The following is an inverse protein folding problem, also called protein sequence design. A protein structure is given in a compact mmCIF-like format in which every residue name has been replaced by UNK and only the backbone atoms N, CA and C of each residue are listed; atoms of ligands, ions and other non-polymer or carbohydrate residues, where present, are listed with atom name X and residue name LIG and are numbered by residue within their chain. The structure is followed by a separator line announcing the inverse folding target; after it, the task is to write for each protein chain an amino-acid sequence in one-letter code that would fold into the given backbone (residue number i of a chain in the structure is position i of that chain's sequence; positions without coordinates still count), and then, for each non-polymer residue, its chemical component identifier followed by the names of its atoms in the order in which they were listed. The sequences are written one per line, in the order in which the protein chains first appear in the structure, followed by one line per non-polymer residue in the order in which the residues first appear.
data_IF_990731293785
#
_entry.id   IF_990731293785
#
_cell.length_a   1.000
_cell.length_b   1.000
_cell.length_c   1.000
_cell.angle_alpha   90.00
_cell.angle_beta   90.00
_cell.angle_gamma   90.00
#
_symmetry.space_group_name_H-M   'P 1'
#
loop_
_entity.id
_entity.type
_entity.pdbx_description
1 polymer ?
#
# COMPACT_ATOMS: atom_id res chain seq x y z
N UNK A 1 -58.62 21.83 -31.66
CA UNK A 1 -58.62 20.77 -32.66
C UNK A 1 -56.94 20.08 -31.92
N UNK A 2 -57.23 19.28 -31.08
CA UNK A 2 -55.83 18.89 -30.87
C UNK A 2 -55.35 17.44 -31.11
N UNK A 3 -53.76 17.72 -31.99
CA UNK A 3 -53.06 16.04 -32.06
C UNK A 3 -52.88 15.53 -30.42
N UNK A 4 -52.97 14.23 -30.19
CA UNK A 4 -52.61 13.29 -29.36
C UNK A 4 -50.69 13.82 -28.77
N UNK A 5 -50.66 13.40 -27.18
CA UNK A 5 -49.24 12.81 -27.41
C UNK A 5 -48.97 11.12 -27.23
N UNK A 6 -48.21 11.01 -28.20
CA UNK A 6 -47.89 9.22 -28.41
C UNK A 6 -47.21 9.05 -26.94
N UNK A 7 -47.83 8.35 -26.33
CA UNK A 7 -46.82 7.72 -24.84
C UNK A 7 -45.97 6.65 -25.55
N UNK A 8 -44.82 6.71 -25.71
CA UNK A 8 -43.77 5.64 -26.05
C UNK A 8 -43.50 4.99 -24.72
N UNK A 9 -43.64 3.64 -24.82
CA UNK A 9 -43.41 2.86 -23.28
C UNK A 9 -41.85 2.54 -23.16
N UNK A 10 -41.43 2.71 -22.04
CA UNK A 10 -39.96 2.74 -21.47
C UNK A 10 -39.80 1.40 -21.50
N UNK A 11 -38.88 0.50 -22.24
CA UNK A 11 -38.23 -0.88 -21.78
C UNK A 11 -37.70 -0.67 -20.68
N UNK A 12 -38.29 -1.23 -19.58
CA UNK A 12 -37.13 -1.08 -18.15
C UNK A 12 -36.02 -1.73 -18.71
N UNK A 13 -35.18 -1.56 -18.47
CA UNK A 13 -33.68 -2.08 -19.11
C UNK A 13 -33.54 -3.24 -17.73
N UNK A 14 -32.94 -3.88 -17.22
CA UNK A 14 -33.08 -5.28 -16.53
C UNK A 14 -31.72 -4.78 -15.44
N UNK A 15 -31.71 -4.41 -14.25
CA UNK A 15 -31.52 -3.70 -13.13
C UNK A 15 -30.53 -5.05 -13.16
N UNK A 16 -29.24 -5.27 -13.96
CA UNK A 16 -28.22 -6.58 -12.76
C UNK A 16 -27.55 -5.91 -11.43
N UNK A 17 -28.48 -7.13 -11.03
CA UNK A 17 -27.94 -7.17 -9.24
C UNK A 17 -26.72 -8.01 -9.60
N UNK A 18 -25.58 -6.81 -8.75
CA UNK A 18 -24.43 -7.34 -9.00
C UNK A 18 -23.63 -8.40 -8.17
N UNK A 19 -23.19 -9.66 -8.22
CA UNK A 19 -23.39 -10.72 -8.07
C UNK A 19 -21.97 -10.86 -6.85
N UNK A 20 -22.47 -11.46 -5.95
CA UNK A 20 -20.85 -11.32 -4.84
C UNK A 20 -19.49 -11.41 -4.99
N UNK A 21 -19.26 -11.86 -6.35
CA UNK A 21 -18.01 -12.35 -7.34
C UNK A 21 -17.93 -11.18 -7.59
N UNK A 22 -18.82 -10.19 -7.98
CA UNK A 22 -18.41 -8.92 -8.89
C UNK A 22 -17.54 -8.10 -8.00
N UNK A 23 -18.03 -8.03 -6.05
CA UNK A 23 -18.11 -7.14 -5.31
C UNK A 23 -16.45 -7.50 -5.06
N UNK A 24 -15.78 -8.68 -4.97
CA UNK A 24 -14.74 -9.35 -4.57
C UNK A 24 -14.09 -8.84 -5.61
N UNK A 25 -13.89 -8.69 -7.14
CA UNK A 25 -13.05 -8.97 -8.05
C UNK A 25 -12.81 -7.18 -8.24
N UNK A 26 -13.40 -6.06 -7.73
CA UNK A 26 -13.55 -4.30 -7.82
C UNK A 26 -12.63 -4.32 -6.40
N UNK A 27 -12.16 -5.14 -5.40
CA UNK A 27 -11.29 -4.69 -4.56
C UNK A 27 -10.11 -4.42 -4.83
N UNK A 28 -9.90 -2.79 -4.93
CA UNK A 28 -8.51 -2.57 -5.07
C UNK A 28 -7.41 -2.96 -4.34
N UNK A 29 -5.87 -2.69 -4.22
CA UNK A 29 -4.72 -3.71 -3.32
C UNK A 29 -4.88 -2.78 -2.36
N UNK A 30 -5.76 -1.66 -1.81
CA UNK A 30 -5.54 -1.06 -0.75
C UNK A 30 -6.93 -1.62 0.10
N UNK A 31 -7.78 -2.44 -0.20
CA UNK A 31 -8.96 -2.84 0.62
C UNK A 31 -10.54 -1.80 0.90
N UNK A 32 -9.96 -0.72 -0.45
CA UNK A 32 -11.86 -0.02 -0.66
C UNK A 32 -11.49 1.62 0.33
N UNK A 33 -10.82 1.25 1.03
CA UNK A 33 -10.06 2.76 1.96
C UNK A 33 -9.19 3.57 1.66
N UNK A 34 -8.56 4.00 0.42
CA UNK A 34 -7.85 4.56 -0.06
C UNK A 34 -7.52 6.09 -0.09
N UNK A 35 -6.70 7.34 0.19
CA UNK A 35 -6.86 8.18 -0.54
C UNK A 35 -5.37 9.20 -0.87
N UNK A 36 -5.42 9.52 -1.73
CA UNK A 36 -4.43 10.02 -2.55
C UNK A 36 -4.36 11.84 -1.58
N UNK A 37 -3.39 11.35 -0.52
CA UNK A 37 -2.78 13.05 0.09
C UNK A 37 -1.86 13.91 -1.24
N UNK A 38 -1.42 13.33 -1.76
CA UNK A 38 -0.42 14.57 -2.89
C UNK A 38 -0.16 13.00 -3.75
N UNK A 39 -0.39 14.06 -5.15
CA UNK A 39 -0.03 13.54 -6.25
C UNK A 39 0.81 14.30 -7.15
N UNK A 40 1.75 13.72 -7.90
CA UNK A 40 2.52 14.81 -8.93
C UNK A 40 3.45 13.95 -9.96
N UNK A 41 3.33 14.95 -10.68
CA UNK A 41 3.97 14.15 -11.87
C UNK A 41 5.58 14.58 -12.31
N UNK A 42 6.43 13.75 -12.59
CA UNK A 42 7.68 13.85 -12.68
C UNK A 42 8.04 14.68 -13.98
N UNK A 43 9.01 15.10 -14.31
CA UNK A 43 9.83 16.90 -14.86
C UNK A 43 10.59 16.25 -16.73
N UNK A 44 10.90 16.56 -17.51
CA UNK A 44 11.42 15.70 -18.47
C UNK A 44 13.65 16.96 -18.13
N UNK A 45 13.36 17.42 -17.07
CA UNK A 45 14.59 17.59 -16.25
C UNK A 45 14.81 17.65 -15.44
N UNK A 46 16.24 17.88 -14.37
CA UNK A 46 16.51 17.69 -12.94
C UNK A 46 15.58 18.79 -12.28
N UNK A 47 14.77 18.72 -11.08
CA UNK A 47 13.81 19.38 -10.43
C UNK A 47 13.70 18.98 -9.33
N UNK A 48 13.48 19.72 -8.08
CA UNK A 48 12.89 19.39 -6.77
C UNK A 48 11.67 20.05 -6.49
N UNK A 49 10.67 19.05 -6.41
CA UNK A 49 9.45 19.07 -5.63
C UNK A 49 9.06 19.00 -3.86
N UNK A 50 8.75 20.33 -3.64
CA UNK A 50 8.66 20.53 -2.00
C UNK A 50 7.07 19.66 -1.93
N UNK A 51 6.98 18.43 -0.83
CA UNK A 51 5.74 18.63 -0.75
C UNK A 51 5.39 18.63 0.82
N UNK A 52 3.90 19.60 0.80
CA UNK A 52 3.70 19.96 2.11
C UNK A 52 2.20 19.14 2.44
N UNK A 53 2.13 18.58 3.70
CA UNK A 53 0.45 18.55 4.04
C UNK A 53 0.70 18.37 5.51
N UNK A 54 -1.11 18.18 5.93
CA UNK A 54 -0.87 18.19 7.93
C UNK A 54 -1.85 16.85 8.12
N UNK A 55 -1.34 16.69 9.30
CA UNK A 55 -2.24 15.48 9.81
C UNK A 55 -2.57 16.11 11.27
N UNK A 56 -3.56 15.49 11.47
CA UNK A 56 -3.95 15.43 13.17
C UNK A 56 -3.80 14.81 13.63
N UNK A 57 -4.04 14.56 14.88
CA UNK A 57 -3.74 13.84 15.94
C UNK A 57 -3.96 12.48 15.97
N UNK A 58 -5.96 12.53 15.46
CA UNK A 58 -6.27 10.91 15.85
C UNK A 58 -5.86 10.61 14.28
N UNK A 59 -5.49 11.24 12.98
CA UNK A 59 -4.93 10.07 12.37
C UNK A 59 -3.66 9.52 12.27
N UNK A 60 -2.75 10.09 12.94
CA UNK A 60 -1.56 10.07 13.26
C UNK A 60 -1.48 9.39 14.31
N UNK A 61 -2.55 8.65 14.80
CA UNK A 61 -2.53 8.06 16.42
C UNK A 61 -2.59 6.80 15.34
N UNK A 62 -3.29 6.77 14.35
CA UNK A 62 -3.46 5.28 13.75
C UNK A 62 -2.61 5.36 13.21
N UNK A 63 -1.48 6.00 12.75
CA UNK A 63 -0.07 6.05 11.76
C UNK A 63 0.60 5.03 12.95
N UNK A 64 0.98 6.14 13.71
CA UNK A 64 1.52 5.40 15.14
C UNK A 64 1.50 4.06 15.46
N UNK A 65 -0.04 3.58 15.58
CA UNK A 65 -0.34 2.52 15.60
C UNK A 65 0.79 1.29 14.25
N UNK A 66 0.49 1.77 13.02
CA UNK A 66 0.94 1.21 12.37
C UNK A 66 2.40 0.84 12.30
N UNK A 67 3.16 2.24 12.57
CA UNK A 67 4.50 2.07 12.58
C UNK A 67 5.03 1.46 14.31
N UNK A 68 4.22 1.23 15.02
CA UNK A 68 4.61 0.37 16.46
C UNK A 68 4.22 -1.07 15.76
N UNK A 69 4.00 -1.73 14.65
CA UNK A 69 3.09 -2.88 14.13
C UNK A 69 3.70 -4.12 14.81
N UNK A 70 4.80 -3.95 15.24
CA UNK A 70 6.52 -5.05 16.23
C UNK A 70 5.84 -5.43 17.15
N UNK A 71 5.78 -3.99 17.93
CA UNK A 71 5.26 -4.63 19.49
C UNK A 71 3.62 -4.13 19.86
N UNK A 72 2.60 -4.09 18.79
CA UNK A 72 0.99 -4.04 19.25
C UNK A 72 0.59 -5.07 17.58
N UNK A 73 0.65 -6.35 17.67
CA UNK A 73 0.29 -6.97 16.47
C UNK A 73 -1.54 -6.74 16.25
N UNK A 74 -2.25 -6.97 17.44
CA UNK A 74 -3.64 -7.27 17.35
C UNK A 74 -4.46 -6.03 17.11
N UNK A 75 -3.92 -4.69 16.73
CA UNK A 75 -4.39 -3.55 16.53
C UNK A 75 -4.43 -2.93 15.24
N UNK A 76 -3.40 -3.86 14.28
CA UNK A 76 -2.49 -3.39 13.15
C UNK A 76 -3.58 -3.18 12.14
N UNK A 77 -4.59 -3.96 11.79
CA UNK A 77 -5.66 -3.94 11.09
C UNK A 77 -6.28 -2.85 10.83
N UNK A 78 -6.98 -2.15 11.86
CA UNK A 78 -7.02 -1.05 11.85
C UNK A 78 -6.55 0.49 11.66
N UNK A 79 -5.08 0.14 11.66
CA UNK A 79 -4.08 1.14 11.84
C UNK A 79 -4.06 1.74 9.84
N UNK A 80 -3.41 2.57 10.10
CA UNK A 80 -3.33 3.68 8.99
C UNK A 80 -1.57 3.70 7.96
N UNK A 81 -1.36 3.28 6.93
CA UNK A 81 -0.14 3.36 6.23
C UNK A 81 -0.08 4.49 5.46
N UNK A 82 0.96 5.00 5.48
CA UNK A 82 1.30 6.14 4.47
C UNK A 82 2.64 5.54 3.43
N UNK A 83 1.91 5.65 2.35
CA UNK A 83 2.83 4.72 1.33
C UNK A 83 3.40 5.42 0.18
N UNK A 84 4.53 5.49 -0.74
CA UNK A 84 4.90 6.52 -1.45
C UNK A 84 4.98 5.69 -2.65
N UNK A 85 3.98 5.67 -3.68
CA UNK A 85 3.97 4.80 -4.68
C UNK A 85 4.46 5.55 -6.03
N UNK A 86 5.01 4.78 -6.85
CA UNK A 86 5.54 5.42 -8.58
C UNK A 86 4.44 4.68 -9.41
N UNK A 87 3.89 5.21 -10.18
CA UNK A 87 3.40 4.78 -11.90
C UNK A 87 3.89 5.18 -12.91
N UNK A 88 4.14 4.72 -13.49
CA UNK A 88 4.11 5.03 -15.38
C UNK A 88 2.73 5.33 -15.62
N UNK A 89 2.53 7.07 -16.09
CA UNK A 89 1.32 7.21 -16.97
C UNK A 89 0.88 6.80 -17.98
N UNK A 90 1.65 6.29 -19.13
CA UNK A 90 1.12 5.39 -20.21
C UNK A 90 0.31 3.81 -19.46
N UNK A 91 0.88 3.38 -18.57
CA UNK A 91 -0.16 2.30 -17.92
C UNK A 91 -0.79 2.56 -17.08
N UNK A 92 -0.69 3.68 -16.32
CA UNK A 92 -2.18 4.26 -15.92
C UNK A 92 -3.53 4.57 -17.11
N UNK A 93 -2.97 5.40 -18.16
CA UNK A 93 -4.34 5.70 -19.49
C UNK A 93 -4.53 4.41 -20.14
N UNK A 94 -3.64 3.38 -20.17
CA UNK A 94 -4.02 2.13 -20.47
C UNK A 94 -5.16 1.23 -19.38
N UNK A 95 -4.70 1.70 -18.57
CA UNK A 95 -6.00 1.24 -17.50
C UNK A 95 -7.24 1.86 -17.33
N UNK A 96 -7.40 3.57 -17.64
CA UNK A 96 -8.56 4.32 -17.75
C UNK A 96 -9.16 4.02 -19.23
N UNK A 97 -8.38 3.50 -20.20
CA UNK A 97 -9.42 2.91 -21.53
C UNK A 97 -9.62 1.73 -21.03
N UNK A 98 -9.19 0.72 -20.98
CA UNK A 98 -9.66 -0.89 -20.46
C UNK A 98 -11.10 -0.28 -19.40
N UNK A 99 -10.68 0.04 -18.78
CA UNK A 99 -11.86 0.50 -17.49
C UNK A 99 -12.74 1.55 -17.25
N UNK A 100 -13.77 1.60 -17.91
CA UNK A 100 -14.53 2.34 -18.35
C UNK A 100 -14.79 2.83 -17.25
N UNK A 101 -15.21 1.85 -16.38
CA UNK A 101 -16.13 2.21 -14.78
C UNK A 101 -15.11 2.72 -13.28
N UNK A 102 -13.82 3.28 -13.13
CA UNK A 102 -13.40 3.46 -12.76
C UNK A 102 -13.22 5.52 -12.68
N UNK A 103 -13.24 5.72 -11.26
CA UNK A 103 -13.72 6.98 -10.95
C UNK A 103 -12.57 7.53 -10.05
N UNK A 104 -12.09 8.25 -10.88
CA UNK A 104 -10.64 9.40 -10.22
C UNK A 104 -9.51 8.97 -9.91
N UNK A 105 -8.71 9.29 -9.42
CA UNK A 105 -7.32 9.33 -9.27
C UNK A 105 -6.56 7.81 -8.29
N UNK A 106 -7.68 7.82 -7.18
CA UNK A 106 -7.66 7.00 -5.77
C UNK A 106 -7.93 5.47 -6.48
N UNK A 107 -9.24 5.59 -7.23
CA UNK A 107 -9.36 4.29 -7.98
C UNK A 107 -8.76 3.61 -8.47
N UNK A 108 -8.10 4.43 -9.53
CA UNK A 108 -7.29 4.23 -10.65
C UNK A 108 -6.10 3.42 -10.00
N UNK A 109 -5.15 4.49 -9.25
CA UNK A 109 -3.97 3.93 -8.12
C UNK A 109 -3.92 2.55 -7.38
N UNK A 110 -5.15 2.44 -6.97
CA UNK A 110 -5.72 1.45 -6.52
C UNK A 110 -5.72 0.17 -6.97
N UNK A 111 -5.58 0.02 -8.27
CA UNK A 111 -5.67 -1.23 -9.18
C UNK A 111 -4.46 -1.00 -9.66
N UNK A 112 -4.01 0.04 -9.56
CA UNK A 112 -2.53 0.13 -11.19
C UNK A 112 -1.15 -0.61 -10.13
N UNK A 113 -0.44 -1.46 -10.56
CA UNK A 113 0.55 -1.65 -10.06
C UNK A 113 1.72 -0.70 -9.65
N UNK A 114 2.73 -1.08 -8.98
CA UNK A 114 3.93 0.84 -9.04
C UNK A 114 4.72 0.13 -10.01
N UNK A 115 5.40 0.86 -10.65
CA UNK A 115 6.76 0.83 -11.26
C UNK A 115 7.77 1.76 -11.38
N UNK A 116 8.50 1.58 -10.76
CA UNK A 116 9.55 2.35 -9.98
C UNK A 116 10.59 2.62 -11.44
N UNK A 117 11.16 3.92 -11.11
CA UNK A 117 12.53 4.14 -12.50
C UNK A 117 13.89 3.45 -11.87
N UNK A 118 14.64 2.91 -12.75
CA UNK A 118 15.64 1.96 -12.07
C UNK A 118 17.12 2.68 -12.42
N UNK A 119 16.90 4.27 -13.12
CA UNK A 119 18.24 5.31 -13.45
C UNK A 119 18.09 6.27 -12.30
N UNK A 120 19.13 6.00 -11.54
CA UNK A 120 19.71 6.04 -9.92
C UNK A 120 19.64 7.78 -9.54
N UNK A 121 18.03 8.68 -10.33
CA UNK A 121 18.32 9.66 -10.19
C UNK A 121 16.60 10.60 -9.87
N UNK A 122 16.60 9.31 -8.34
CA UNK A 122 15.30 9.87 -7.91
C UNK A 122 15.46 9.34 -6.26
N UNK A 123 15.14 10.37 -5.47
CA UNK A 123 15.28 10.28 -3.66
C UNK A 123 14.36 11.41 -2.98
N UNK A 124 13.71 11.03 -1.93
CA UNK A 124 13.15 11.55 -0.97
C UNK A 124 13.93 12.05 0.29
N UNK A 125 13.60 13.85 0.10
CA UNK A 125 14.76 13.72 1.21
C UNK A 125 13.43 14.36 2.52
N UNK A 126 13.85 13.87 3.73
CA UNK A 126 12.73 14.34 4.44
C UNK A 126 13.59 15.19 5.77
N UNK A 127 13.13 16.23 6.42
CA UNK A 127 13.60 16.62 7.48
C UNK A 127 12.79 16.40 8.91
N UNK A 128 13.64 15.52 9.91
CA UNK A 128 12.79 15.23 11.24
C UNK A 128 13.86 15.58 12.39
N UNK A 129 13.08 16.61 13.40
CA UNK A 129 14.04 16.60 14.73
C UNK A 129 15.51 17.02 14.06
N UNK A 130 15.48 17.55 13.33
CA UNK A 130 16.65 18.44 12.95
C UNK A 130 17.92 17.42 12.47
N UNK A 131 17.47 15.85 12.08
CA UNK A 131 17.91 14.94 11.63
C UNK A 131 17.42 14.94 9.83
N UNK A 132 18.30 15.18 9.40
CA UNK A 132 18.31 15.10 7.63
C UNK A 132 17.99 13.37 7.06
N UNK A 133 17.13 12.90 6.56
CA UNK A 133 16.81 11.28 5.85
C UNK A 133 17.03 11.47 4.04
N UNK A 134 17.53 10.69 3.60
CA UNK A 134 17.77 10.69 1.82
C UNK A 134 17.15 8.75 1.87
N UNK A 135 16.20 9.05 1.03
CA UNK A 135 15.79 7.74 0.33
C UNK A 135 15.75 7.31 -0.54
N UNK A 136 16.82 6.32 -1.27
CA UNK A 136 16.64 5.95 -2.78
C UNK A 136 15.75 6.10 -3.25
N UNK A 137 15.01 6.20 -4.56
CA UNK A 137 13.83 6.13 -4.92
C UNK A 137 14.13 5.05 -6.63
N UNK A 138 14.68 4.83 -6.56
CA UNK A 138 15.44 4.78 -8.25
C UNK A 138 16.64 3.46 -8.13
N UNK A 139 16.46 2.14 -8.05
CA UNK A 139 15.22 1.09 -7.30
C UNK A 139 15.40 1.55 -6.10
N UNK A 140 13.27 1.49 -4.98
CA UNK A 140 13.98 1.66 -3.82
C UNK A 140 13.99 0.57 -3.17
N UNK A 141 15.36 0.42 -2.23
CA UNK A 141 15.86 -1.17 -1.88
C UNK A 141 15.03 -1.70 -0.61
N UNK A 142 13.91 -0.86 -0.30
CA UNK A 142 12.85 -1.24 0.91
C UNK A 142 11.39 -0.80 0.45
N UNK A 143 10.46 -1.80 -0.03
CA UNK A 143 9.42 -2.06 -0.38
C UNK A 143 8.26 -2.31 0.47
N UNK A 144 7.12 -2.42 0.50
CA UNK A 144 6.35 -3.14 0.94
C UNK A 144 6.06 -4.50 -0.24
N UNK A 145 5.48 -5.18 0.40
CA UNK A 145 4.93 -6.53 -0.69
C UNK A 145 3.55 -5.69 -1.87
N UNK A 146 3.10 -4.09 -1.48
CA UNK A 146 2.21 -3.79 -2.49
C UNK A 146 3.46 -2.82 -3.37
N UNK A 147 4.50 -3.30 -4.03
CA UNK A 147 5.93 -2.20 -4.41
C UNK A 147 6.03 -1.33 -4.20
N UNK A 148 5.58 -0.52 -3.00
CA UNK A 148 5.53 0.77 -2.55
C UNK A 148 6.36 1.17 -1.36
N UNK A 149 7.06 2.29 -1.25
CA UNK A 149 7.76 2.96 -0.15
C UNK A 149 7.22 3.28 0.96
N UNK A 150 6.68 2.57 2.28
CA UNK A 150 6.39 2.67 3.26
C UNK A 150 7.29 3.84 4.00
N UNK A 151 6.19 5.19 4.45
CA UNK A 151 6.90 6.27 5.05
C UNK A 151 6.27 6.67 5.96
N UNK A 152 5.47 5.69 6.63
CA UNK A 152 4.54 6.20 7.97
C UNK A 152 5.65 6.33 8.65
N UNK A 153 6.69 5.86 9.24
CA UNK A 153 7.85 6.10 10.24
C UNK A 153 8.31 7.29 10.24
N UNK A 154 8.24 8.33 9.39
CA UNK A 154 8.90 9.63 8.77
C UNK A 154 7.50 10.67 9.32
N UNK A 155 6.42 10.26 9.40
CA UNK A 155 4.98 11.04 9.76
C UNK A 155 5.01 11.86 11.29
N UNK A 156 4.59 13.04 11.29
CA UNK A 156 4.17 13.62 12.59
C UNK A 156 2.89 13.78 12.31
N UNK A 157 2.73 14.19 13.96
CA UNK A 157 1.09 14.71 13.92
C UNK A 157 1.67 16.50 13.40
N UNK A 158 0.71 16.93 12.96
CA UNK A 158 0.80 18.51 12.52
C UNK A 158 1.34 18.70 11.05
N UNK A 159 2.36 19.51 10.91
CA UNK A 159 2.67 19.78 9.78
C UNK A 159 4.15 18.92 9.32
N UNK A 160 3.79 18.31 7.93
CA UNK A 160 4.65 17.49 7.68
C UNK A 160 5.59 18.14 6.18
N UNK A 161 7.21 17.63 6.13
CA UNK A 161 7.34 18.51 4.87
C UNK A 161 8.29 17.35 4.19
N UNK A 162 8.34 17.17 2.86
CA UNK A 162 9.28 15.74 2.64
C UNK A 162 9.45 16.63 0.92
N UNK A 163 10.86 16.48 1.11
CA UNK A 163 11.37 16.92 -0.87
C UNK A 163 11.73 15.57 -1.95
N UNK A 164 11.09 15.59 -2.65
CA UNK A 164 11.22 14.77 -3.51
C UNK A 164 12.32 15.43 -4.84
N UNK A 165 13.21 14.57 -5.02
CA UNK A 165 14.17 15.19 -5.92
C UNK A 165 14.96 14.55 -7.05
N UNK A 166 14.32 14.98 -7.87
CA UNK A 166 14.65 14.22 -9.58
C UNK A 166 16.17 14.64 -9.95
N UNK A 167 16.38 14.21 -10.92
CA UNK A 167 17.78 14.14 -11.99
C UNK A 167 17.56 13.58 -13.28
N UNK A 168 17.38 14.42 -14.94
CA UNK A 168 16.95 13.84 -15.64
C UNK A 168 15.63 13.96 -15.71
N UNK A 169 14.99 12.98 -16.74
CA UNK A 169 13.65 12.80 -17.21
C UNK A 169 12.88 11.51 -16.64
N UNK A 170 12.12 12.13 -15.88
CA UNK A 170 11.12 11.22 -15.11
C UNK A 170 9.28 12.12 -15.56
N UNK A 171 9.41 12.29 -16.58
CA UNK A 171 8.31 13.02 -17.25
C UNK A 171 6.78 11.85 -17.61
N UNK A 172 7.52 10.72 -17.67
CA UNK A 172 6.34 9.73 -17.88
C UNK A 172 5.84 8.97 -16.76
N UNK A 173 6.30 9.76 -15.22
CA UNK A 173 5.86 8.73 -14.21
C UNK A 173 5.16 9.94 -13.32
N UNK A 174 4.64 9.18 -12.48
CA UNK A 174 3.46 9.64 -11.52
C UNK A 174 3.86 8.95 -10.11
N UNK A 175 4.16 10.10 -8.92
CA UNK A 175 4.54 10.23 -7.74
C UNK A 175 3.23 10.20 -6.82
N UNK A 176 2.90 9.44 -6.10
CA UNK A 176 1.31 9.02 -5.50
C UNK A 176 1.81 8.85 -4.08
N UNK A 177 1.93 9.69 -2.51
CA UNK A 177 1.53 9.91 -1.76
C UNK A 177 -0.12 8.89 -0.95
N UNK A 178 -0.35 7.84 -0.86
CA UNK A 178 -1.54 7.08 -0.37
C UNK A 178 -1.26 6.93 1.27
N UNK A 179 -2.86 7.13 1.62
CA UNK A 179 -3.22 6.65 3.01
C UNK A 179 -4.38 5.75 2.91
N UNK A 180 -3.60 4.69 3.36
CA UNK A 180 -4.93 3.09 3.39
C UNK A 180 -4.68 2.61 5.10
N UNK A 181 -5.50 1.47 4.65
CA UNK A 181 -4.99 0.33 5.75
C UNK A 181 -4.77 -0.58 5.19
N UNK A 182 -3.77 -0.96 5.93
CA UNK A 182 -2.52 -2.06 5.60
C UNK A 182 -3.32 -2.87 4.38
N UNK A 183 -2.71 -3.76 3.59
CA UNK A 183 -2.89 -4.37 2.99
C UNK A 183 -2.87 -6.16 3.27
N UNK A 184 -3.91 -6.72 2.53
CA UNK A 184 -3.57 -8.20 2.89
C UNK A 184 -2.51 -8.53 3.32
N UNK A 185 -1.51 -8.29 1.66
CA UNK A 185 -0.33 -8.74 1.88
C UNK A 185 0.21 -8.30 2.70
N UNK A 186 0.13 -6.60 3.09
CA UNK A 186 0.93 -6.79 4.40
C UNK A 186 1.08 -7.44 5.59
N UNK A 187 -0.44 -7.76 5.59
CA UNK A 187 -0.73 -8.11 6.97
C UNK A 187 -0.26 -9.34 7.18
N UNK A 188 -0.60 -10.11 5.94
CA UNK A 188 0.22 -11.37 5.73
C UNK A 188 1.30 -11.78 5.81
N UNK A 189 2.31 -10.91 5.48
CA UNK A 189 3.77 -10.73 6.02
C UNK A 189 3.95 -10.56 7.49
N UNK A 190 3.36 -9.50 8.39
CA UNK A 190 3.56 -9.31 9.56
C UNK A 190 3.07 -10.40 10.51
N UNK A 191 2.37 -11.41 9.90
CA UNK A 191 1.96 -12.78 10.45
C UNK A 191 2.95 -13.60 10.46
N UNK A 192 3.62 -13.49 8.59
CA UNK A 192 4.46 -15.01 8.79
C UNK A 192 5.69 -14.53 9.90
N UNK A 193 5.77 -12.89 10.20
CA UNK A 193 7.22 -12.83 11.03
C UNK A 193 7.00 -12.69 12.34
N UNK A 194 5.61 -12.47 13.07
CA UNK A 194 5.33 -12.96 13.69
C UNK A 194 5.54 -14.46 14.45
N UNK A 195 4.97 -15.57 13.66
CA UNK A 195 5.20 -16.88 13.44
C UNK A 195 6.80 -17.23 13.23
N UNK A 196 6.95 -16.38 12.58
CA UNK A 196 8.95 -16.99 12.62
C UNK A 196 9.63 -16.49 13.78
N UNK A 197 9.14 -15.50 14.48
CA UNK A 197 9.88 -14.88 16.05
C UNK A 197 9.24 -15.56 16.93
N UNK A 198 7.90 -16.11 16.86
CA UNK A 198 7.60 -16.92 17.81
C UNK A 198 8.34 -18.85 17.72
N UNK A 199 9.09 -18.86 16.59
CA UNK A 199 9.81 -19.98 16.74
C UNK A 199 10.69 -20.11 16.70
N UNK A 200 11.63 -18.92 16.39
CA UNK A 200 13.12 -18.79 16.56
C UNK A 200 13.02 -18.31 18.31
N UNK A 201 12.13 -18.37 19.34
CA UNK A 201 12.02 -17.94 20.42
C UNK A 201 11.93 -19.47 21.33
N UNK A 202 11.32 -20.42 20.72
CA UNK A 202 11.05 -21.37 21.16
C UNK A 202 12.31 -22.21 20.92
N UNK A 203 13.18 -22.04 19.55
CA UNK A 203 14.16 -22.61 19.15
C UNK A 203 15.41 -22.38 20.06
N UNK A 204 15.63 -20.92 20.64
CA UNK A 204 16.66 -20.32 21.68
C UNK A 204 16.61 -20.79 22.71
N UNK A 205 15.04 -20.89 23.55
CA UNK A 205 14.84 -21.46 24.51
C UNK A 205 15.36 -22.73 25.12
N UNK A 206 15.01 -23.85 23.84
CA UNK A 206 15.42 -25.24 23.96
C UNK A 206 17.27 -25.06 23.96
N UNK A 207 17.75 -24.70 22.95
CA UNK A 207 18.86 -24.31 22.88
C UNK A 207 19.49 -23.96 24.37
N UNK A 208 19.28 -23.14 24.76
CA UNK A 208 19.53 -22.76 26.17
C UNK A 208 19.48 -23.51 27.55
N UNK A 209 18.40 -24.71 27.32
CA UNK A 209 18.05 -25.79 28.04
C UNK A 209 19.25 -26.93 28.46
N UNK A 210 19.38 -27.55 29.84
CA UNK A 210 20.17 -28.52 30.13
C UNK A 210 20.03 -29.60 28.97
N UNK A 211 21.16 -30.61 29.28
CA UNK A 211 21.45 -31.47 28.34
C UNK A 211 20.34 -32.90 29.03
N UNK A 212 19.17 -32.84 27.97
CA UNK A 212 18.17 -33.95 28.32
C UNK A 212 16.89 -33.66 27.73
N UNK A 213 16.40 -32.10 27.32
CA UNK A 213 14.76 -31.99 26.98
C UNK A 213 15.05 -32.31 25.71
N UNK A 214 13.75 -32.86 25.63
CA UNK A 214 12.93 -33.52 23.95
C UNK A 214 13.39 -32.35 22.75
N UNK A 215 13.55 -32.69 21.50
CA UNK A 215 13.79 -31.16 20.68
C UNK A 215 12.61 -31.03 20.14
N UNK A 216 12.25 -29.62 19.87
CA UNK A 216 10.66 -29.46 19.70
C UNK A 216 10.48 -29.85 18.11
N UNK A 217 11.46 -30.58 17.21
CA UNK A 217 11.20 -30.74 16.28
C UNK A 217 11.57 -32.43 15.83
N UNK A 218 11.42 -32.87 16.54
CA UNK A 218 11.11 -34.95 16.71
C UNK A 218 10.02 -34.73 16.50
N UNK A 219 8.29 -33.70 17.09
CA UNK A 219 7.23 -34.33 17.11
C UNK A 219 6.31 -33.74 15.72
N UNK A 220 6.83 -33.20 14.63
CA UNK A 220 6.29 -32.19 13.40
C UNK A 220 6.20 -33.43 12.38
N UNK A 221 7.10 -34.62 12.11
CA UNK A 221 7.54 -34.95 10.91
C UNK A 221 5.99 -36.19 11.17
N UNK A 222 5.43 -36.61 12.16
CA UNK A 222 4.22 -37.90 12.41
C UNK A 222 2.82 -37.62 11.80
N UNK A 223 2.85 -36.21 11.50
CA UNK A 223 0.82 -36.19 10.90
C UNK A 223 1.07 -36.63 9.49
N UNK A 224 0.69 -37.99 9.74
CA UNK A 224 -0.15 -38.59 8.19
C UNK A 224 -0.29 -38.94 7.20
N UNK A 225 0.63 -39.10 6.26
CA UNK A 225 0.40 -39.85 4.95
C UNK A 225 -1.40 -40.53 5.17
N UNK A 226 -2.03 -40.50 4.45
CA UNK A 226 -3.06 -41.02 4.73
C UNK A 226 -3.66 -42.15 3.52
N UNK A 227 -3.76 -43.77 3.93
CA UNK A 227 -3.60 -44.53 3.21
C UNK A 227 -5.25 -44.10 2.20
N UNK A 228 -4.92 -44.26 0.91
CA UNK A 228 -4.61 -45.49 0.17
C UNK A 228 -4.04 -45.11 -1.13
#
# INVERSE_FOLDING_TARGET
MFPSPQIKAELATPQVVPTSQDVQARKGRFGGMMVVIHGLQGKPYTCTHDIEFNLDDTFFSCISTWVNRKASPDEVSQSVCISLACYRLPDLFATIQSESQLQGIAELTSHSSCSWPTSGRLSLQIERHSKHYVIPLCPPVILTPDNCVDVSSFMSSGHNTFRLTQQGDLSEFAFVFHAHHPSDAQLAELNAVAVASKRWKELVGWLGSPIGSQSPWVTFTSSSIPPS
#
